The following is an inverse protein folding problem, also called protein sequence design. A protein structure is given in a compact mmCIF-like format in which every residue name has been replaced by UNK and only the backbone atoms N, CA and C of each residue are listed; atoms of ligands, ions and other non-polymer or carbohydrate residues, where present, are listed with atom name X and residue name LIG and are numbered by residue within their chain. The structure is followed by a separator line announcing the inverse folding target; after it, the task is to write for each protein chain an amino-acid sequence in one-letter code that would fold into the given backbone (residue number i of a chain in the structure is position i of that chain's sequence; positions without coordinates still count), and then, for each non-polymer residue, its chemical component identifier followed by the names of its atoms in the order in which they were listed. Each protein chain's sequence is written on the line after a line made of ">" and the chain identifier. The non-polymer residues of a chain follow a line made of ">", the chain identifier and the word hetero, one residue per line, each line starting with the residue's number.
data_IF_606780738512
#
_entry.id   IF_606780738512
#
_cell.length_a   1.000
_cell.length_b   1.000
_cell.length_c   1.000
_cell.angle_alpha   90.00
_cell.angle_beta   90.00
_cell.angle_gamma   90.00
#
_symmetry.space_group_name_H-M   'P 1'
#
loop_
_entity.id
_entity.type
_entity.pdbx_description
1 polymer ?
#
# COMPACT_ATOMS: atom_id res chain seq x y z
N UNK A 1 43.69 -51.13 -57.76
CA UNK A 1 44.79 -51.86 -56.92
C UNK A 1 43.63 -52.68 -56.08
N UNK A 2 43.65 -54.15 -56.41
CA UNK A 2 42.97 -54.96 -55.67
C UNK A 2 43.86 -55.56 -54.35
N UNK A 3 43.91 -55.05 -53.43
CA UNK A 3 44.16 -55.01 -51.77
C UNK A 3 44.14 -56.24 -50.84
N UNK A 4 43.06 -57.20 -51.33
CA UNK A 4 43.07 -58.13 -50.94
C UNK A 4 43.84 -59.41 -51.21
N UNK A 5 44.57 -60.56 -50.02
CA UNK A 5 45.43 -60.99 -50.35
C UNK A 5 44.33 -62.62 -50.83
N UNK A 6 44.82 -63.40 -52.09
CA UNK A 6 43.98 -64.25 -52.55
C UNK A 6 43.67 -65.67 -51.53
N UNK A 7 44.30 -65.87 -50.58
CA UNK A 7 44.05 -67.04 -49.64
C UNK A 7 43.22 -66.87 -48.67
N UNK A 8 41.75 -67.78 -48.39
CA UNK A 8 41.16 -67.38 -47.19
C UNK A 8 41.44 -66.86 -46.06
N UNK A 9 42.53 -67.87 -45.69
CA UNK A 9 42.77 -67.37 -44.30
C UNK A 9 43.63 -66.44 -43.69
N UNK A 10 44.56 -65.68 -44.82
CA UNK A 10 44.94 -64.32 -44.80
C UNK A 10 43.59 -63.53 -45.09
N UNK A 11 42.87 -63.76 -45.51
CA UNK A 11 41.73 -62.64 -45.70
C UNK A 11 40.67 -62.32 -44.39
N UNK A 12 40.47 -64.00 -43.55
CA UNK A 12 40.05 -63.49 -42.64
C UNK A 12 40.61 -63.00 -40.81
N UNK A 13 42.05 -62.81 -41.35
CA UNK A 13 42.67 -62.41 -40.89
C UNK A 13 43.00 -60.61 -40.88
N UNK A 14 42.89 -60.23 -42.19
CA UNK A 14 42.63 -59.24 -42.06
C UNK A 14 41.76 -58.19 -42.16
N UNK A 15 40.30 -58.89 -41.89
CA UNK A 15 39.31 -58.89 -42.21
C UNK A 15 39.14 -58.41 -40.26
N UNK A 16 39.46 -59.24 -39.71
CA UNK A 16 39.58 -59.05 -38.43
C UNK A 16 40.49 -58.17 -37.56
N UNK A 17 41.67 -57.77 -38.14
CA UNK A 17 42.32 -56.31 -37.77
C UNK A 17 41.93 -55.23 -38.28
N UNK A 18 41.47 -55.20 -39.27
CA UNK A 18 39.95 -53.57 -39.94
C UNK A 18 39.02 -53.84 -38.67
N UNK A 19 38.55 -54.80 -38.32
CA UNK A 19 37.24 -54.88 -37.65
C UNK A 19 37.71 -54.64 -35.95
N UNK A 20 38.91 -55.15 -35.50
CA UNK A 20 39.83 -54.91 -34.41
C UNK A 20 40.14 -53.04 -34.25
N UNK A 21 40.56 -52.76 -35.26
CA UNK A 21 41.04 -51.02 -35.63
C UNK A 21 39.70 -50.45 -35.07
N UNK A 22 38.90 -50.76 -36.29
CA UNK A 22 37.61 -49.82 -35.78
C UNK A 22 36.71 -49.60 -34.83
N UNK A 23 36.65 -50.92 -34.32
CA UNK A 23 36.61 -51.47 -32.59
C UNK A 23 37.37 -50.13 -31.58
N UNK A 24 38.34 -50.05 -31.90
CA UNK A 24 39.60 -49.31 -30.96
C UNK A 24 39.18 -48.00 -31.33
N UNK A 25 39.09 -47.57 -32.55
CA UNK A 25 38.95 -46.07 -33.05
C UNK A 25 37.44 -45.69 -32.41
N UNK A 26 36.13 -46.22 -32.74
CA UNK A 26 35.23 -46.39 -32.13
C UNK A 26 35.20 -46.09 -30.70
N UNK A 27 35.68 -46.81 -29.78
CA UNK A 27 36.01 -46.73 -28.16
C UNK A 27 36.38 -45.38 -27.95
N UNK A 28 37.74 -45.42 -28.62
CA UNK A 28 38.42 -43.89 -28.42
C UNK A 28 37.76 -42.60 -28.30
N UNK A 29 36.75 -42.55 -29.76
CA UNK A 29 35.91 -41.58 -29.93
C UNK A 29 35.17 -41.58 -29.37
N UNK A 30 34.38 -42.33 -28.48
CA UNK A 30 33.25 -42.32 -27.84
C UNK A 30 34.02 -42.10 -26.43
N UNK A 31 34.96 -42.12 -25.45
CA UNK A 31 35.75 -42.01 -24.74
C UNK A 31 36.25 -40.51 -24.34
N UNK A 32 36.71 -40.23 -25.28
CA UNK A 32 37.01 -38.19 -25.86
C UNK A 32 35.82 -37.70 -26.21
N UNK A 33 34.98 -38.08 -26.21
CA UNK A 33 33.58 -37.15 -27.15
C UNK A 33 32.88 -36.79 -25.61
N UNK A 34 32.83 -37.55 -25.08
CA UNK A 34 31.55 -37.95 -24.22
C UNK A 34 31.69 -37.11 -22.95
N UNK A 35 33.12 -36.71 -22.48
CA UNK A 35 33.34 -35.48 -21.31
C UNK A 35 33.60 -33.96 -21.71
N UNK A 36 33.80 -34.01 -23.27
CA UNK A 36 33.44 -32.51 -23.86
C UNK A 36 31.51 -32.21 -23.97
N UNK A 37 31.22 -33.35 -23.96
CA UNK A 37 29.91 -32.72 -24.40
C UNK A 37 28.86 -32.52 -22.80
N UNK A 38 29.40 -33.36 -21.45
CA UNK A 38 29.19 -33.10 -20.11
C UNK A 38 29.78 -31.70 -19.53
N UNK A 39 30.99 -30.98 -20.11
CA UNK A 39 31.59 -30.07 -19.52
C UNK A 39 30.83 -29.11 -20.62
N UNK A 40 30.09 -28.81 -21.51
CA UNK A 40 29.82 -28.35 -22.29
C UNK A 40 28.47 -27.33 -21.88
N UNK A 41 27.71 -28.60 -21.14
CA UNK A 41 26.34 -28.57 -21.08
C UNK A 41 25.96 -28.11 -19.33
N UNK A 42 27.48 -28.15 -19.06
CA UNK A 42 27.23 -27.58 -17.08
C UNK A 42 27.65 -26.13 -17.40
N UNK A 43 28.54 -25.99 -18.03
CA UNK A 43 29.13 -24.22 -18.47
C UNK A 43 27.45 -23.87 -19.08
N UNK A 44 26.66 -24.27 -19.84
CA UNK A 44 25.78 -23.60 -20.48
C UNK A 44 24.72 -23.66 -18.90
N UNK A 45 24.65 -24.40 -18.04
CA UNK A 45 23.27 -24.68 -16.84
C UNK A 45 23.92 -23.28 -16.18
N UNK A 46 25.14 -23.47 -15.72
CA UNK A 46 26.22 -22.40 -14.66
C UNK A 46 25.78 -21.09 -14.93
N UNK A 47 25.61 -20.68 -16.43
CA UNK A 47 25.97 -19.66 -17.42
C UNK A 47 24.01 -19.22 -17.33
N UNK A 48 22.96 -20.07 -17.24
CA UNK A 48 21.48 -20.01 -17.13
C UNK A 48 21.56 -19.72 -15.66
N UNK A 49 22.00 -19.92 -14.87
CA UNK A 49 21.16 -20.28 -13.21
C UNK A 49 22.29 -18.77 -12.31
N UNK A 50 23.04 -18.42 -13.00
CA UNK A 50 23.99 -17.51 -13.14
C UNK A 50 22.76 -15.96 -13.59
N UNK A 51 22.53 -16.17 -15.02
CA UNK A 51 21.89 -15.17 -15.37
C UNK A 51 20.27 -14.93 -14.65
N UNK A 52 19.84 -16.28 -14.12
CA UNK A 52 18.61 -16.18 -13.40
C UNK A 52 18.58 -15.53 -11.97
N UNK A 53 20.12 -15.90 -11.04
CA UNK A 53 20.09 -15.33 -10.41
C UNK A 53 20.16 -13.60 -10.24
N UNK A 54 20.94 -12.96 -11.50
CA UNK A 54 21.14 -11.90 -11.54
C UNK A 54 19.71 -11.49 -11.86
N UNK A 55 18.52 -12.37 -12.94
CA UNK A 55 17.46 -11.45 -13.09
C UNK A 55 16.28 -11.33 -11.67
N UNK A 56 17.01 -12.13 -10.60
CA UNK A 56 16.15 -12.34 -9.22
C UNK A 56 16.52 -11.01 -8.46
N UNK A 57 17.72 -10.79 -8.61
CA UNK A 57 18.39 -10.08 -7.53
C UNK A 57 17.82 -8.39 -8.29
N UNK A 58 17.75 -8.60 -9.89
CA UNK A 58 17.25 -7.22 -10.06
C UNK A 58 16.04 -7.10 -10.27
N UNK A 59 14.83 -8.04 -10.03
CA UNK A 59 13.99 -7.77 -9.30
C UNK A 59 13.73 -7.49 -8.50
N UNK A 60 14.49 -8.15 -7.30
CA UNK A 60 14.42 -7.73 -6.12
C UNK A 60 15.04 -6.16 -5.81
N UNK A 61 15.67 -5.74 -6.32
CA UNK A 61 16.57 -4.25 -6.12
C UNK A 61 15.03 -3.18 -6.95
N UNK A 62 14.29 -3.82 -7.62
CA UNK A 62 13.42 -2.65 -8.58
C UNK A 62 12.12 -3.01 -7.03
N UNK A 63 12.27 -3.84 -6.97
CA UNK A 63 10.97 -4.09 -5.86
C UNK A 63 11.11 -3.51 -4.53
N UNK A 64 12.03 -3.27 -4.37
CA UNK A 64 12.77 -2.35 -2.71
C UNK A 64 12.42 -1.20 -3.19
N UNK A 65 12.72 -0.41 -4.86
CA UNK A 65 12.84 0.30 -4.94
C UNK A 65 11.40 1.04 -4.86
N UNK A 66 10.64 0.64 -5.56
CA UNK A 66 8.96 0.63 -5.80
C UNK A 66 8.34 1.17 -4.04
N UNK A 67 8.89 -0.01 -3.53
CA UNK A 67 8.03 -0.13 -2.19
C UNK A 67 9.18 1.19 -1.26
N UNK A 68 10.13 1.70 -1.33
CA UNK A 68 10.80 2.87 -0.86
C UNK A 68 9.79 4.21 -1.05
N UNK A 69 9.37 4.25 -2.46
CA UNK A 69 9.04 5.11 -3.20
C UNK A 69 7.33 5.20 -2.51
N UNK A 70 6.75 4.19 -2.38
CA UNK A 70 5.14 3.96 -2.13
C UNK A 70 5.10 4.10 -0.04
N UNK A 71 6.28 3.81 0.43
CA UNK A 71 6.49 4.15 2.10
C UNK A 71 6.71 5.55 2.03
N UNK A 72 7.66 6.70 0.94
CA UNK A 72 7.80 7.55 1.30
C UNK A 72 6.64 8.42 0.83
N UNK A 73 5.33 8.21 -0.03
CA UNK A 73 4.32 8.99 -0.60
C UNK A 73 3.53 8.95 0.33
N UNK A 74 3.33 7.71 1.25
CA UNK A 74 2.40 7.14 2.50
C UNK A 74 2.72 8.30 3.42
N UNK A 75 4.11 8.14 4.00
CA UNK A 75 4.53 9.02 5.30
C UNK A 75 4.46 10.96 5.01
N UNK A 76 4.64 11.64 3.92
CA UNK A 76 4.05 12.68 3.05
C UNK A 76 3.13 12.85 3.02
N UNK A 77 1.77 11.59 2.73
CA UNK A 77 0.49 11.88 2.50
C UNK A 77 -0.12 12.31 4.37
N UNK A 78 0.59 11.11 5.27
CA UNK A 78 -0.08 10.99 6.47
C UNK A 78 0.84 11.90 7.23
N UNK A 79 1.40 13.11 7.33
CA UNK A 79 2.40 13.78 7.19
C UNK A 79 1.45 15.46 7.04
N UNK A 80 1.07 15.53 5.76
CA UNK A 80 -0.46 16.27 5.27
C UNK A 80 -1.75 16.26 5.98
N UNK A 81 -1.75 15.05 6.12
CA UNK A 81 -3.01 14.55 6.86
C UNK A 81 -3.43 15.00 8.53
N UNK A 82 -1.83 14.45 9.23
CA UNK A 82 -1.90 15.09 10.46
C UNK A 82 -1.40 16.58 10.84
N UNK A 83 -1.31 17.26 9.37
CA UNK A 83 -1.12 18.52 10.17
C UNK A 83 -2.24 19.66 10.58
N UNK A 84 -3.28 19.24 9.67
CA UNK A 84 -4.79 19.59 9.77
C UNK A 84 -5.55 18.49 11.14
N UNK A 85 -5.07 17.46 11.95
CA UNK A 85 -5.58 17.05 12.93
C UNK A 85 -5.44 17.82 14.06
N UNK A 86 -6.52 17.99 15.16
CA UNK A 86 -6.58 18.51 16.42
C UNK A 86 -4.87 18.55 17.45
N UNK A 87 -4.03 19.55 17.92
CA UNK A 87 -2.66 19.09 18.38
C UNK A 87 -2.49 20.67 19.77
N UNK A 88 -2.13 20.44 20.60
CA UNK A 88 -1.86 21.85 21.43
C UNK A 88 -3.06 21.31 22.25
N UNK A 89 -3.26 22.67 23.03
CA UNK A 89 -4.79 22.86 23.46
C UNK A 89 -6.00 22.68 22.47
N UNK A 90 -6.42 21.33 23.58
CA UNK A 90 -7.52 20.68 22.53
C UNK A 90 -8.78 21.70 22.59
N UNK A 91 -8.99 21.91 23.26
CA UNK A 91 -9.92 23.16 23.75
C UNK A 91 -10.23 24.52 22.83
N UNK A 92 -9.10 24.90 22.84
CA UNK A 92 -8.69 26.19 22.23
C UNK A 92 -8.40 26.25 20.64
N UNK A 93 -8.20 24.92 20.14
CA UNK A 93 -8.07 24.57 19.12
C UNK A 93 -9.66 23.85 18.59
N UNK A 94 -10.35 23.15 19.07
CA UNK A 94 -11.69 23.43 18.53
C UNK A 94 -12.90 24.11 18.61
N UNK A 95 -12.50 25.29 19.87
CA UNK A 95 -13.07 26.18 19.65
C UNK A 95 -12.75 27.94 18.64
N UNK A 96 -11.41 27.62 18.35
CA UNK A 96 -11.20 28.65 17.45
C UNK A 96 -11.84 27.53 15.66
N UNK A 97 -11.41 26.90 15.72
CA UNK A 97 -12.23 25.76 14.41
C UNK A 97 -13.70 26.24 13.86
N UNK A 98 -14.48 25.87 15.18
CA UNK A 98 -15.58 26.07 14.65
C UNK A 98 -16.30 27.89 15.10
N UNK A 99 -15.31 28.25 15.54
CA UNK A 99 -15.82 29.50 15.41
C UNK A 99 -15.53 30.21 14.02
N UNK A 100 -14.43 30.33 13.61
CA UNK A 100 -13.69 30.98 12.53
C UNK A 100 -14.32 29.93 11.01
N UNK A 101 -14.94 28.66 11.05
CA UNK A 101 -16.19 28.30 10.60
C UNK A 101 -16.92 28.63 10.49
N UNK A 102 -17.93 28.98 11.00
CA UNK A 102 -19.40 29.53 11.62
C UNK A 102 -19.22 30.77 10.92
N UNK A 103 -18.44 31.80 11.09
CA UNK A 103 -18.14 33.05 11.03
C UNK A 103 -18.89 33.33 9.08
N UNK A 104 -18.87 32.31 8.58
CA UNK A 104 -19.16 32.32 6.94
C UNK A 104 -20.63 32.00 6.89
N UNK A 105 -21.42 31.56 8.13
CA UNK A 105 -22.28 31.14 8.04
C UNK A 105 -23.93 31.65 9.01
N UNK A 106 -24.87 31.53 8.75
CA UNK A 106 -26.18 31.92 9.43
C UNK A 106 -26.32 31.21 10.09
N UNK A 107 -25.12 30.29 11.72
CA UNK A 107 -25.76 29.88 12.22
C UNK A 107 -25.21 30.32 13.41
N UNK A 108 -25.58 30.29 14.52
CA UNK A 108 -25.57 30.59 15.77
C UNK A 108 -24.75 29.44 17.03
N UNK A 109 -24.24 29.58 17.54
CA UNK A 109 -23.54 28.71 18.27
C UNK A 109 -23.15 29.35 19.72
N UNK A 110 -24.05 29.41 20.30
CA UNK A 110 -23.83 30.35 22.02
C UNK A 110 -23.10 29.18 22.56
N UNK A 111 -22.88 27.89 22.99
CA UNK A 111 -22.75 26.88 23.48
C UNK A 111 -21.19 25.92 23.05
N UNK A 112 -20.42 25.65 23.21
CA UNK A 112 -19.22 24.61 22.82
C UNK A 112 -19.23 23.98 24.26
N UNK A 113 -19.28 22.69 24.37
CA UNK A 113 -18.91 22.25 25.55
C UNK A 113 -17.41 21.65 25.57
N UNK A 114 -17.36 20.96 26.81
CA UNK A 114 -15.73 20.62 26.83
C UNK A 114 -15.26 19.35 25.88
N UNK A 115 -14.23 19.49 25.59
CA UNK A 115 -13.95 18.43 24.58
C UNK A 115 -13.84 17.10 25.85
N UNK A 116 -13.36 16.27 25.48
CA UNK A 116 -13.20 15.10 26.07
C UNK A 116 -12.60 13.62 25.28
N UNK A 117 -11.36 13.61 25.58
CA UNK A 117 -10.07 12.98 24.77
C UNK A 117 -10.82 10.96 24.79
N UNK A 118 -10.79 10.35 24.16
CA UNK A 118 -11.13 9.00 24.17
C UNK A 118 -10.61 8.39 23.35
N UNK A 119 -10.36 6.86 23.19
CA UNK A 119 -9.97 5.86 22.34
C UNK A 119 -11.13 6.17 20.87
N UNK A 120 -10.04 5.74 19.61
CA UNK A 120 -11.23 5.88 18.16
C UNK A 120 -12.10 4.20 18.39
N UNK A 121 -13.44 4.86 18.77
CA UNK A 121 -14.34 3.30 18.50
C UNK A 121 -14.62 2.38 17.42
N UNK A 122 -14.14 2.88 16.16
CA UNK A 122 -13.51 2.01 14.80
C UNK A 122 -12.50 1.23 14.99
N UNK A 123 -11.57 1.71 15.30
CA UNK A 123 -9.92 1.20 14.95
C UNK A 123 -9.10 1.17 16.49
N UNK A 124 -9.71 0.72 17.56
CA UNK A 124 -8.97 0.58 18.59
C UNK A 124 -7.51 0.17 18.80
N UNK A 125 -6.86 -0.34 17.83
CA UNK A 125 -5.72 -0.84 17.43
C UNK A 125 -4.66 0.34 16.70
N UNK A 126 -4.64 1.44 16.58
CA UNK A 126 -4.52 2.68 15.83
C UNK A 126 -3.93 3.79 16.92
N UNK A 127 -2.64 4.65 16.94
CA UNK A 127 -1.84 5.28 17.71
C UNK A 127 -2.85 6.31 18.07
N UNK A 128 -3.57 6.80 17.51
CA UNK A 128 -4.48 7.68 17.47
C UNK A 128 -5.89 8.01 18.28
N UNK A 129 -5.90 9.17 19.01
CA UNK A 129 -7.17 9.24 19.83
C UNK A 129 -7.80 10.17 19.23
N UNK A 130 -9.52 10.22 20.09
CA UNK A 130 -10.25 11.33 19.77
C UNK A 130 -10.72 11.59 20.58
N UNK A 131 -11.62 13.13 19.84
CA UNK A 131 -12.08 13.95 21.37
C UNK A 131 -13.28 13.58 20.59
N UNK A 132 -13.96 14.09 21.66
CA UNK A 132 -16.08 14.84 21.46
C UNK A 132 -15.68 15.57 22.15
N UNK A 133 -16.96 16.57 21.38
CA UNK A 133 -17.29 17.78 21.88
C UNK A 133 -18.69 18.14 21.15
N UNK A 134 -19.31 18.29 22.19
CA UNK A 134 -21.04 18.78 22.35
C UNK A 134 -21.07 20.44 21.84
N UNK A 135 -21.82 20.57 20.82
CA UNK A 135 -22.16 21.60 20.07
C UNK A 135 -23.79 21.78 20.35
N UNK A 136 -24.60 23.23 20.39
CA UNK A 136 -25.57 23.32 20.78
C UNK A 136 -25.99 24.80 19.94
N UNK A 137 -27.16 25.18 19.37
CA UNK A 137 -27.69 26.01 18.47
C UNK A 137 -28.44 26.16 18.04
N UNK A 138 -28.78 27.54 17.84
CA UNK A 138 -29.78 27.72 16.46
C UNK A 138 -29.44 27.98 15.32
N UNK A 139 -30.42 27.86 14.11
CA UNK A 139 -30.28 27.40 12.68
C UNK A 139 -31.27 27.47 11.64
N UNK A 140 -31.29 28.39 10.86
CA UNK A 140 -32.45 27.51 9.57
C UNK A 140 -32.22 26.58 9.17
N UNK A 141 -32.77 25.50 9.13
CA UNK A 141 -32.83 23.94 8.25
C UNK A 141 -31.67 23.97 7.34
N UNK A 142 -32.04 24.97 6.56
CA UNK A 142 -31.43 24.31 5.19
C UNK A 142 -29.78 25.23 5.32
N UNK A 143 -29.66 26.62 6.32
CA UNK A 143 -28.30 26.76 6.61
C UNK A 143 -27.36 25.71 7.82
N UNK A 144 -28.13 25.29 8.34
CA UNK A 144 -28.03 24.08 9.33
C UNK A 144 -27.16 23.13 8.85
N UNK A 145 -27.92 22.45 7.16
CA UNK A 145 -27.40 21.45 6.66
C UNK A 145 -26.53 21.67 5.52
N UNK A 146 -26.22 23.00 5.01
CA UNK A 146 -25.23 23.22 4.72
C UNK A 146 -24.03 23.69 5.15
N UNK A 147 -23.72 24.32 6.63
CA UNK A 147 -22.92 24.06 7.67
C UNK A 147 -22.33 22.71 7.78
N UNK A 148 -23.13 22.41 7.92
CA UNK A 148 -22.75 20.53 8.25
C UNK A 148 -21.79 20.01 7.28
N UNK A 149 -22.47 19.88 5.84
CA UNK A 149 -22.09 19.45 4.85
C UNK A 149 -20.13 20.07 4.06
N UNK A 150 -20.34 21.55 4.36
CA UNK A 150 -19.11 22.21 4.20
C UNK A 150 -18.19 21.96 5.18
N UNK A 151 -18.13 21.97 6.50
CA UNK A 151 -17.66 21.53 7.93
C UNK A 151 -16.95 20.01 7.66
N UNK A 152 -17.69 18.97 7.03
CA UNK A 152 -17.74 18.14 7.34
C UNK A 152 -16.20 17.56 6.00
N UNK A 153 -16.39 18.43 4.72
CA UNK A 153 -15.82 18.02 3.35
C UNK A 153 -14.36 19.43 3.90
N UNK A 154 -14.73 20.50 4.53
CA UNK A 154 -13.57 20.93 5.20
C UNK A 154 -12.72 20.43 5.82
N UNK A 155 -12.95 19.37 6.76
CA UNK A 155 -11.91 18.86 7.52
C UNK A 155 -11.94 17.49 7.38
N UNK A 156 -11.87 16.67 6.68
CA UNK A 156 -11.45 15.15 6.63
C UNK A 156 -11.59 14.18 8.00
N UNK A 157 -10.83 14.92 8.71
CA UNK A 157 -10.83 14.13 10.19
C UNK A 157 -11.82 14.32 11.28
N UNK A 158 -12.76 15.24 10.79
CA UNK A 158 -13.82 15.67 11.52
C UNK A 158 -15.07 15.48 11.09
N UNK A 159 -15.97 14.55 12.07
CA UNK A 159 -17.14 13.96 11.79
C UNK A 159 -18.02 14.52 12.87
N UNK A 160 -19.50 14.98 11.95
CA UNK A 160 -20.68 14.98 13.03
C UNK A 160 -21.57 13.87 12.82
N UNK A 161 -21.83 13.60 14.34
CA UNK A 161 -22.50 12.61 14.95
C UNK A 161 -23.32 13.24 16.49
N UNK A 162 -24.75 12.25 16.34
CA UNK A 162 -25.73 12.37 17.54
C UNK A 162 -26.45 13.97 16.96
N UNK A 163 -26.79 14.07 15.38
CA UNK A 163 -27.64 15.35 15.05
C UNK A 163 -28.96 15.06 15.70
N UNK A 164 -28.98 16.07 16.53
CA UNK A 164 -30.54 16.11 16.82
C UNK A 164 -31.27 17.73 16.95
N UNK A 165 -32.45 18.05 16.12
CA UNK A 165 -32.81 19.16 15.84
C UNK A 165 -34.32 19.13 16.08
N UNK A 166 -35.06 20.17 17.35
CA UNK A 166 -35.99 20.41 17.19
C UNK A 166 -36.21 22.14 17.35
N UNK A 167 -37.41 21.57 16.39
CA UNK A 167 -38.34 23.09 16.41
C UNK A 167 -37.92 24.16 17.61
N UNK A 168 -37.93 25.47 17.17
CA UNK A 168 -37.87 26.70 18.13
C UNK A 168 -39.73 26.44 18.83
N UNK A 169 -39.99 26.00 19.70
CA UNK A 169 -41.60 26.66 20.20
C UNK A 169 -41.89 27.86 20.81
N UNK A 170 -41.99 28.63 19.83
CA UNK A 170 -42.13 30.53 20.11
C UNK A 170 -43.28 30.55 18.92
N UNK A 171 -44.57 30.80 19.23
CA UNK A 171 -45.63 31.19 18.66
C UNK A 171 -45.51 32.20 17.70
N UNK A 172 -44.85 32.34 17.03
CA UNK A 172 -44.72 33.56 15.62
C UNK A 172 -44.56 32.35 14.53
N UNK A 173 -45.64 32.45 13.47
CA UNK A 173 -45.86 31.64 12.56
C UNK A 173 -45.17 32.31 11.22
N UNK A 174 -44.18 31.91 11.35
CA UNK A 174 -42.49 32.29 10.22
C UNK A 174 -41.21 32.15 10.45
N UNK A 175 -40.93 32.11 11.76
CA UNK A 175 -39.58 31.84 11.60
C UNK A 175 -39.14 29.79 11.88
N UNK A 176 -38.81 29.97 10.96
CA UNK A 176 -38.57 28.25 10.21
C UNK A 176 -37.33 28.19 11.21
N UNK A 177 -36.66 28.75 12.05
CA UNK A 177 -35.52 28.62 13.08
C UNK A 177 -35.85 27.06 14.09
N UNK A 178 -34.26 26.36 13.95
CA UNK A 178 -34.62 25.62 14.84
C UNK A 178 -33.60 25.86 16.01
N UNK A 179 -33.65 24.73 16.77
CA UNK A 179 -32.54 24.25 17.68
C UNK A 179 -31.94 23.00 17.44
N UNK A 180 -30.62 22.96 17.40
CA UNK A 180 -29.89 21.62 17.45
C UNK A 180 -28.85 21.82 18.63
N UNK A 181 -28.63 19.84 18.80
CA UNK A 181 -27.58 19.74 18.96
C UNK A 181 -26.98 18.52 18.54
N UNK A 182 -25.81 18.90 18.40
CA UNK A 182 -24.79 17.73 17.43
C UNK A 182 -23.71 17.33 18.52
N UNK A 183 -23.04 16.24 18.26
CA UNK A 183 -21.89 16.33 18.41
C UNK A 183 -20.54 16.17 17.66
N UNK A 184 -19.39 16.45 17.90
CA UNK A 184 -18.22 17.18 16.89
C UNK A 184 -17.09 15.55 17.68
N UNK A 185 -16.85 14.81 16.74
CA UNK A 185 -15.80 13.96 16.81
C UNK A 185 -14.90 14.05 15.42
N UNK A 186 -13.35 14.68 16.20
CA UNK A 186 -12.44 14.87 15.39
C UNK A 186 -11.43 13.86 16.27
N UNK A 187 -9.96 13.62 15.55
CA UNK A 187 -8.90 13.15 15.47
C UNK A 187 -7.29 14.24 16.21
N UNK A 188 -7.20 13.56 16.90
CA UNK A 188 -5.85 14.18 17.55
C UNK A 188 -4.87 13.48 17.80
N UNK A 189 -3.32 14.30 16.54
CA UNK A 189 -2.35 14.03 16.66
C UNK A 189 -1.68 13.19 17.64
N UNK A 190 -0.92 12.13 17.39
CA UNK A 190 -0.41 11.61 18.00
C UNK A 190 0.77 11.97 18.70
N UNK A 191 0.71 12.41 19.82
CA UNK A 191 1.91 12.74 20.89
C UNK A 191 1.70 14.45 20.98
N UNK A 192 0.55 15.34 20.86
CA UNK A 192 0.03 16.23 21.16
C UNK A 192 -0.32 16.55 23.02
#
# INVERSE_FOLDING_TARGET
>A
MNLLPKDKEKRTQFILVILGTLVVLGLIGFFLVQPQYERLSRIHKTARDERARLQKIEDTIKRAGDTTVQLSNVVVNLSAAQSDMAAGDIYAWTYDTVRKFKASYRVDIPTIGQPTLGDVDILPQIPFKQIRVSISGTAYYHELGRFIADFENSFPHIRVVNLAIEPVSVGDAGNERLTFRMDIIALVRPNS
#
